data_IF_767773375294
#
_entry.id   IF_767773375294
#
_cell.length_a   1.000
_cell.length_b   1.000
_cell.length_c   1.000
_cell.angle_alpha   90.00
_cell.angle_beta   90.00
_cell.angle_gamma   90.00
#
_symmetry.space_group_name_H-M   'P 1'
#
loop_
_entity.id
_entity.type
_entity.pdbx_description
1 polymer ?
#
# COMPACT_ATOMS: atom_id res chain seq x y z
N UNK A 1 -34.98 10.07 45.78
CA UNK A 1 -35.79 8.67 46.34
C UNK A 1 -36.74 8.56 45.63
N UNK A 2 -36.98 7.09 45.04
CA UNK A 2 -35.70 6.35 45.86
C UNK A 2 -35.22 5.55 44.04
N UNK A 3 -33.75 5.18 43.91
CA UNK A 3 -33.14 4.34 44.94
C UNK A 3 -33.47 2.34 44.03
N UNK A 4 -32.36 1.66 43.59
CA UNK A 4 -32.14 0.34 43.81
C UNK A 4 -32.13 -0.11 42.53
N UNK A 5 -31.32 -1.39 42.18
CA UNK A 5 -30.02 -1.57 42.77
C UNK A 5 -29.25 -2.83 42.13
N UNK A 6 -28.37 -3.11 41.82
CA UNK A 6 -27.57 -4.30 41.34
C UNK A 6 -27.96 -5.43 41.96
N UNK A 7 -27.66 -6.79 41.75
CA UNK A 7 -27.36 -8.03 42.02
C UNK A 7 -25.99 -7.75 41.73
N UNK A 8 -24.54 -8.18 42.49
CA UNK A 8 -23.81 -8.65 42.71
C UNK A 8 -23.06 -10.20 43.02
N UNK A 9 -23.09 -10.85 42.04
CA UNK A 9 -22.59 -12.60 42.41
C UNK A 9 -21.44 -12.48 42.77
N UNK A 10 -20.89 -12.77 43.62
CA UNK A 10 -19.26 -12.77 44.10
C UNK A 10 -18.81 -14.49 44.06
N UNK A 11 -17.43 -14.39 43.80
CA UNK A 11 -16.75 -15.75 44.64
C UNK A 11 -16.75 -17.39 44.54
N UNK A 12 -15.45 -17.25 43.23
CA UNK A 12 -15.16 -18.64 43.66
C UNK A 12 -13.29 -18.56 43.79
N UNK A 13 -12.88 -19.50 44.96
CA UNK A 13 -11.50 -18.92 44.73
C UNK A 13 -10.00 -19.62 44.49
N UNK A 14 -9.19 -19.66 44.19
CA UNK A 14 -7.63 -20.20 44.59
C UNK A 14 -7.56 -21.54 43.73
N UNK A 15 -6.49 -21.41 43.32
CA UNK A 15 -5.30 -22.55 43.74
C UNK A 15 -4.10 -21.90 42.98
N UNK A 16 -2.88 -21.42 44.00
CA UNK A 16 -1.39 -21.31 43.35
C UNK A 16 -0.72 -22.25 43.34
N UNK A 17 0.02 -22.38 42.37
CA UNK A 17 1.33 -23.54 42.07
C UNK A 17 1.30 -24.40 41.10
N UNK A 18 2.08 -23.87 39.93
CA UNK A 18 3.52 -24.88 40.06
C UNK A 18 4.22 -24.45 38.44
N UNK A 19 5.66 -24.41 38.71
CA UNK A 19 6.79 -24.62 37.81
C UNK A 19 6.80 -24.78 36.69
N UNK A 20 7.57 -23.40 36.34
CA UNK A 20 8.74 -23.57 35.19
C UNK A 20 9.56 -24.16 35.40
N UNK A 21 9.66 -25.49 34.70
CA UNK A 21 10.71 -26.17 34.96
C UNK A 21 10.72 -27.16 33.51
N UNK A 22 11.34 -27.10 32.88
CA UNK A 22 11.89 -27.99 31.48
C UNK A 22 11.92 -27.37 29.80
N UNK A 23 13.65 -27.49 29.96
CA UNK A 23 13.84 -27.03 28.97
C UNK A 23 13.27 -27.98 27.69
N UNK A 24 12.64 -27.37 26.35
CA UNK A 24 12.86 -27.52 25.61
C UNK A 24 13.91 -27.36 24.75
N UNK A 25 14.72 -27.89 24.40
CA UNK A 25 15.89 -27.70 23.35
C UNK A 25 15.18 -27.49 22.28
N UNK A 26 15.32 -26.50 21.87
CA UNK A 26 15.51 -25.66 20.54
C UNK A 26 15.44 -26.42 19.53
N UNK A 27 14.87 -26.39 18.82
CA UNK A 27 15.40 -27.73 17.59
C UNK A 27 16.50 -26.73 16.71
N UNK A 28 17.61 -26.29 16.60
CA UNK A 28 18.45 -25.65 15.60
C UNK A 28 17.79 -25.73 14.48
N UNK A 29 17.64 -24.60 13.63
CA UNK A 29 16.81 -24.18 12.73
C UNK A 29 18.42 -25.57 11.37
N UNK A 30 17.40 -26.25 10.85
CA UNK A 30 18.07 -26.82 9.80
C UNK A 30 18.58 -26.06 8.94
N UNK A 31 19.65 -25.97 8.18
CA UNK A 31 19.93 -25.44 7.21
C UNK A 31 19.17 -25.44 5.74
N UNK A 32 18.19 -24.92 5.67
CA UNK A 32 17.21 -25.13 4.41
C UNK A 32 18.18 -24.80 3.64
N UNK A 33 17.85 -25.80 2.29
CA UNK A 33 18.77 -25.71 1.42
C UNK A 33 18.14 -24.48 0.44
N UNK A 34 19.29 -23.64 0.21
CA UNK A 34 18.72 -22.34 -0.41
C UNK A 34 17.86 -22.77 -1.94
N UNK A 35 16.76 -21.60 -2.00
CA UNK A 35 15.84 -22.02 -3.57
C UNK A 35 16.67 -21.76 -4.35
N UNK A 36 17.37 -22.51 -5.47
CA UNK A 36 17.89 -22.71 -6.40
C UNK A 36 17.54 -20.95 -7.37
N UNK A 37 18.19 -20.26 -8.16
CA UNK A 37 18.20 -19.22 -8.41
C UNK A 37 16.92 -19.25 -10.11
N UNK A 38 15.81 -18.38 -9.46
CA UNK A 38 14.89 -18.81 -10.31
C UNK A 38 15.31 -18.36 -11.83
N UNK A 39 14.92 -18.51 -12.77
CA UNK A 39 15.34 -17.46 -14.09
C UNK A 39 14.41 -16.38 -14.16
N UNK A 40 15.28 -15.13 -14.42
CA UNK A 40 14.57 -14.01 -14.81
C UNK A 40 13.69 -13.84 -15.44
N UNK A 41 12.54 -13.46 -14.96
CA UNK A 41 11.31 -13.12 -16.24
C UNK A 41 12.11 -12.35 -17.22
N UNK A 42 11.31 -12.15 -18.55
CA UNK A 42 11.54 -11.75 -19.77
C UNK A 42 11.21 -10.31 -19.83
N UNK A 43 12.17 -9.11 -19.91
CA UNK A 43 11.11 -7.66 -20.04
C UNK A 43 9.81 -7.79 -21.13
N UNK A 44 8.82 -7.60 -20.49
CA UNK A 44 7.69 -6.83 -21.36
C UNK A 44 7.12 -5.36 -21.04
N UNK A 45 7.27 -5.25 -22.25
CA UNK A 45 7.10 -3.48 -22.70
C UNK A 45 6.07 -2.97 -21.77
N UNK A 46 5.63 -2.16 -21.03
CA UNK A 46 3.56 -2.15 -20.87
C UNK A 46 3.38 -1.25 -21.54
N UNK A 47 2.01 -1.43 -22.18
CA UNK A 47 0.88 -1.02 -22.92
C UNK A 47 0.35 0.25 -22.39
N UNK A 48 0.64 1.57 -22.66
CA UNK A 48 -0.22 2.27 -21.74
C UNK A 48 -1.67 2.07 -21.33
N UNK A 49 -2.60 2.89 -20.43
CA UNK A 49 -4.10 2.89 -20.41
C UNK A 49 -4.28 3.71 -21.13
N UNK A 50 -5.37 3.21 -21.93
CA UNK A 50 -6.32 3.52 -23.22
C UNK A 50 -7.18 5.00 -22.39
N UNK A 51 -7.09 6.17 -23.34
CA UNK A 51 -7.23 7.41 -23.06
C UNK A 51 -6.99 8.85 -22.94
N UNK A 52 -5.28 8.56 -23.69
CA UNK A 52 -4.62 9.59 -24.11
C UNK A 52 -4.02 10.23 -22.61
N UNK A 53 -3.12 11.17 -22.56
CA UNK A 53 -2.58 11.78 -21.45
C UNK A 53 -3.77 12.38 -20.61
N UNK A 54 -3.64 12.05 -19.64
CA UNK A 54 -4.90 12.66 -18.24
C UNK A 54 -4.01 13.57 -17.65
N UNK A 55 -4.44 15.11 -18.11
CA UNK A 55 -3.91 16.02 -17.51
C UNK A 55 -2.58 15.87 -17.35
N UNK A 56 -1.43 15.75 -18.23
CA UNK A 56 -0.24 16.26 -18.34
C UNK A 56 0.58 14.93 -17.16
N UNK A 57 -0.47 13.79 -17.00
CA UNK A 57 0.38 12.41 -16.45
C UNK A 57 1.03 11.60 -16.73
N UNK A 58 0.22 11.28 -18.30
CA UNK A 58 0.67 10.25 -18.56
C UNK A 58 2.39 10.42 -19.61
N UNK A 59 3.21 9.38 -19.14
CA UNK A 59 4.62 9.51 -19.94
C UNK A 59 5.38 10.50 -18.53
N UNK A 60 4.48 11.51 -17.52
CA UNK A 60 5.17 11.83 -16.45
C UNK A 60 6.07 10.95 -15.52
N UNK A 61 7.55 11.24 -15.44
CA UNK A 61 8.66 10.46 -14.13
C UNK A 61 8.16 10.91 -12.98
N UNK A 62 8.40 10.11 -12.39
CA UNK A 62 8.22 10.32 -10.53
C UNK A 62 8.83 11.58 -9.75
N UNK A 63 10.23 12.61 -10.88
CA UNK A 63 10.74 13.52 -10.66
C UNK A 63 9.15 14.98 -10.84
N UNK A 64 9.13 14.70 -12.03
CA UNK A 64 8.08 15.33 -12.33
C UNK A 64 7.00 15.91 -11.81
N UNK A 65 5.96 14.29 -11.26
CA UNK A 65 5.17 13.91 -10.61
C UNK A 65 5.36 14.43 -8.69
N UNK A 66 6.60 14.43 -8.49
CA UNK A 66 6.60 14.88 -7.25
C UNK A 66 6.68 16.61 -7.40
N UNK A 67 7.15 17.07 -7.96
CA UNK A 67 7.07 18.45 -8.02
C UNK A 67 5.85 19.04 -8.45
N UNK A 68 5.11 18.07 -8.70
CA UNK A 68 3.54 18.61 -9.39
C UNK A 68 2.50 18.36 -7.76
N UNK A 69 2.93 17.18 -7.61
CA UNK A 69 1.74 16.81 -6.27
C UNK A 69 2.56 16.62 -5.12
N UNK A 70 3.93 17.04 -4.87
CA UNK A 70 4.25 16.74 -3.26
C UNK A 70 4.86 15.36 -3.42
N UNK A 71 4.93 15.38 -1.92
CA UNK A 71 5.56 14.05 -1.30
C UNK A 71 4.18 12.97 -1.64
N UNK A 72 4.47 11.79 -1.92
CA UNK A 72 3.06 10.73 -1.85
C UNK A 72 3.06 10.59 -0.80
N UNK A 73 1.45 10.33 -0.20
CA UNK A 73 2.11 8.91 1.03
C UNK A 73 2.39 7.55 1.35
N UNK A 74 2.23 6.99 -0.24
CA UNK A 74 3.10 5.55 -0.28
C UNK A 74 3.48 6.05 -1.31
N UNK A 75 4.97 5.31 -0.99
CA UNK A 75 5.58 4.69 -2.79
C UNK A 75 6.70 3.62 -2.57
N UNK A 76 5.98 2.96 -3.14
CA UNK A 76 6.08 1.48 -3.42
C UNK A 76 6.56 1.06 -4.59
N UNK A 77 7.88 -0.11 -4.54
CA UNK A 77 8.56 -0.20 -5.98
C UNK A 77 7.68 -1.78 -6.10
N UNK A 78 7.13 -2.53 -6.74
CA UNK A 78 6.49 -3.75 -7.69
C UNK A 78 7.33 -4.32 -8.51
N UNK A 79 8.07 -5.26 -8.41
CA UNK A 79 8.86 -5.51 -9.38
C UNK A 79 9.62 -4.42 -10.37
N UNK A 80 9.61 -4.30 -11.72
CA UNK A 80 10.00 -2.93 -12.17
C UNK A 80 9.20 -2.03 -12.41
N UNK A 81 7.60 -2.15 -11.51
CA UNK A 81 6.79 -0.78 -11.37
C UNK A 81 7.47 -0.11 -10.50
N UNK A 82 7.03 1.13 -10.40
CA UNK A 82 6.94 1.80 -9.21
C UNK A 82 5.45 2.98 -8.93
N UNK A 83 4.67 2.46 -8.15
CA UNK A 83 3.53 3.37 -7.63
C UNK A 83 3.79 4.37 -6.80
N UNK A 84 2.90 5.13 -7.16
CA UNK A 84 2.72 6.57 -6.34
C UNK A 84 1.56 6.54 -5.97
N UNK A 85 0.99 6.71 -4.46
CA UNK A 85 -0.36 7.26 -3.89
C UNK A 85 -0.19 8.80 -3.77
N UNK A 86 -1.30 9.64 -3.92
CA UNK A 86 -1.67 11.05 -3.64
C UNK A 86 -3.17 10.90 -2.95
N UNK A 87 -3.53 11.74 -2.06
CA UNK A 87 -4.92 11.63 -1.80
C UNK A 87 -5.16 13.14 -1.19
N UNK A 88 -6.64 13.65 -1.22
CA UNK A 88 -7.33 15.00 -0.44
C UNK A 88 -7.72 14.04 0.28
N UNK A 89 -8.84 15.08 1.04
CA UNK A 89 -9.71 14.68 1.31
C UNK A 89 -10.51 13.95 0.79
N UNK A 90 -11.16 13.86 0.16
CA UNK A 90 -12.15 13.16 -0.72
C UNK A 90 -11.52 11.66 -1.31
N UNK A 91 -10.87 12.28 -1.98
CA UNK A 91 -10.43 10.87 -3.27
C UNK A 91 -8.89 10.57 -2.69
N UNK A 92 -8.53 9.56 -3.42
CA UNK A 92 -6.88 8.67 -3.61
C UNK A 92 -6.70 8.65 -4.98
N UNK A 93 -5.49 9.17 -5.31
CA UNK A 93 -4.88 8.96 -6.83
C UNK A 93 -3.69 7.82 -6.65
N UNK A 94 -3.70 7.12 -7.64
CA UNK A 94 -3.03 6.26 -7.69
C UNK A 94 -2.08 6.29 -9.13
N UNK A 95 -1.07 6.77 -9.24
CA UNK A 95 -0.24 6.77 -10.52
C UNK A 95 0.92 5.40 -10.78
N UNK A 96 0.72 4.60 -11.35
CA UNK A 96 1.39 3.79 -11.73
C UNK A 96 2.67 4.02 -12.91
N UNK A 97 4.04 3.50 -12.67
CA UNK A 97 5.50 4.11 -13.47
C UNK A 97 5.98 2.91 -14.15
N UNK A 98 5.99 2.36 -15.16
CA UNK A 98 6.59 1.24 -15.54
C UNK A 98 7.71 2.04 -16.65
N UNK A 99 8.81 1.65 -16.94
CA UNK A 99 10.11 1.41 -17.99
C UNK A 99 9.59 0.83 -19.06
N UNK A 100 9.45 2.29 -20.20
CA UNK A 100 9.00 1.68 -21.55
C UNK A 100 9.89 0.48 -22.21
N UNK A 101 11.35 0.42 -21.81
CA UNK A 101 12.36 -0.46 -22.40
C UNK A 101 13.08 -1.28 -20.92
N UNK A 102 14.01 -1.99 -20.95
CA UNK A 102 14.43 -2.13 -20.24
C UNK A 102 15.45 -1.82 -19.18
N UNK A 103 15.71 -1.47 -18.44
CA UNK A 103 16.22 -0.37 -17.41
C UNK A 103 16.30 1.27 -17.76
N UNK A 104 15.45 1.46 -18.28
CA UNK A 104 14.81 2.91 -18.65
C UNK A 104 14.21 3.58 -17.55
N UNK A 105 14.03 5.02 -17.48
CA UNK A 105 13.40 5.66 -16.44
C UNK A 105 11.85 5.34 -16.37
N UNK A 106 11.37 4.86 -15.19
CA UNK A 106 9.94 4.46 -15.13
C UNK A 106 9.48 6.19 -15.48
N UNK A 107 8.22 5.55 -16.23
CA UNK A 107 6.91 6.69 -16.68
C UNK A 107 5.92 6.22 -16.17
N UNK A 108 4.50 7.13 -15.79
CA UNK A 108 3.29 6.83 -16.00
C UNK A 108 2.81 6.53 -16.75
N UNK A 109 2.13 5.27 -16.65
CA UNK A 109 1.27 3.98 -18.04
C UNK A 109 -0.12 4.06 -17.40
N UNK A 110 -0.08 4.02 -16.16
CA UNK A 110 -1.68 4.10 -15.31
C UNK A 110 -2.30 4.91 -14.41
N UNK A 111 -3.23 5.39 -14.23
CA UNK A 111 -3.60 6.44 -13.38
C UNK A 111 -4.92 6.18 -12.75
N UNK A 112 -5.48 5.83 -11.45
CA UNK A 112 -6.88 5.15 -10.93
C UNK A 112 -6.91 6.47 -9.55
N UNK A 113 -8.65 6.44 -9.94
CA UNK A 113 -8.48 7.51 -8.44
C UNK A 113 -10.13 7.22 -8.13
N UNK A 114 -10.00 6.95 -6.90
CA UNK A 114 -10.77 6.49 -6.10
C UNK A 114 -11.60 7.25 -4.79
N UNK A 115 -13.03 7.64 -4.31
CA UNK A 115 -13.33 7.87 -3.54
C UNK A 115 -12.45 7.53 -1.89
N UNK A 116 -11.74 8.39 -1.01
CA UNK A 116 -11.17 8.00 0.08
C UNK A 116 -12.05 7.03 1.22
N UNK A 117 -13.43 7.83 0.63
CA UNK A 117 -14.41 6.60 1.84
C UNK A 117 -15.15 5.59 0.57
N UNK A 118 -15.07 3.75 1.45
CA UNK A 118 -15.12 2.99 0.65
C UNK A 118 -14.56 2.36 -0.84
N UNK A 119 -13.64 3.34 -1.18
CA UNK A 119 -12.55 3.00 -2.24
C UNK A 119 -13.23 2.42 -3.98
N UNK A 120 -14.30 3.14 -4.12
CA UNK A 120 -15.08 2.70 -5.78
C UNK A 120 -14.41 3.88 -6.14
N UNK A 121 -14.15 3.41 -7.34
CA UNK A 121 -13.62 4.49 -8.81
C UNK A 121 -14.35 5.72 -8.99
N UNK A 122 -13.62 6.98 -8.87
CA UNK A 122 -14.12 7.76 -9.36
C UNK A 122 -13.48 8.43 -10.58
N UNK A 123 -13.86 10.27 -10.77
CA UNK A 123 -13.33 11.34 -11.39
C UNK A 123 -11.68 11.20 -11.53
N UNK A 124 -11.11 10.81 -12.69
CA UNK A 124 -9.42 10.94 -12.46
C UNK A 124 -8.86 12.37 -12.58
N UNK A 125 -9.71 13.17 -12.97
CA UNK A 125 -9.64 14.78 -13.69
C UNK A 125 -9.80 15.40 -12.47
N UNK A 126 -11.06 14.91 -11.74
CA UNK A 126 -11.64 15.77 -10.24
C UNK A 126 -10.50 15.63 -8.73
N UNK A 127 -10.34 14.36 -8.70
CA UNK A 127 -9.02 14.31 -7.97
C UNK A 127 -8.01 14.62 -8.11
N UNK A 128 -6.84 14.46 -9.18
CA UNK A 128 -6.04 14.97 -9.42
C UNK A 128 -6.35 16.85 -8.79
N UNK A 129 -7.38 17.22 -9.39
CA UNK A 129 -7.43 19.03 -9.09
C UNK A 129 -7.73 18.92 -7.38
N UNK A 130 -8.25 17.83 -6.79
CA UNK A 130 -8.02 17.86 -5.74
C UNK A 130 -6.83 17.62 -4.83
N UNK A 131 -6.27 17.04 -5.69
CA UNK A 131 -4.69 16.80 -4.38
C UNK A 131 -3.74 17.39 -4.85
N UNK A 132 -3.70 18.81 -6.12
CA UNK A 132 -3.05 19.45 -6.27
C UNK A 132 -3.64 20.78 -4.93
N UNK A 133 -4.84 20.78 -4.84
CA UNK A 133 -5.11 22.06 -3.98
C UNK A 133 -4.95 21.83 -2.53
N UNK A 134 -4.59 20.67 -2.25
CA UNK A 134 -3.99 20.32 -0.80
C UNK A 134 -2.58 20.71 -0.76
N UNK A 135 -1.46 21.17 -1.86
CA UNK A 135 0.16 20.91 -1.70
C UNK A 135 0.11 22.47 -1.41
#
# INVERSE_FOLDING_TARGET
MPDSLRPLSACAALALVSACAGGAAVPLPSAGARPAPQPAEPFRTPRPQPGGDIAGIMGADSRSLLARFGEPRIQAVEGDARKLQFASADCVLDIYLYPMREGGTPVATHVEARLRQGGVATSREDCIRAVESKR
#
